data_IF_621670596402
#
_entry.id   IF_621670596402
#
_cell.length_a   1.000
_cell.length_b   1.000
_cell.length_c   1.000
_cell.angle_alpha   90.00
_cell.angle_beta   90.00
_cell.angle_gamma   90.00
#
_symmetry.space_group_name_H-M   'P 1'
#
loop_
_entity.id
_entity.type
_entity.pdbx_description
1 polymer ?
#
# COMPACT_ATOMS: atom_id res chain seq x y z
N UNK A 1 -22.35 76.36 36.11
CA UNK A 1 -23.50 76.49 35.05
C UNK A 1 -23.17 74.96 34.76
N UNK A 2 -24.71 73.52 35.33
CA UNK A 2 -24.77 72.48 34.76
C UNK A 2 -23.26 71.22 34.91
N UNK A 3 -23.18 69.94 36.27
CA UNK A 3 -23.95 69.13 36.18
C UNK A 3 -23.87 68.71 35.38
N UNK A 4 -23.10 67.06 35.43
CA UNK A 4 -23.57 65.74 35.92
C UNK A 4 -22.81 64.82 35.64
N UNK A 5 -23.01 63.51 36.52
CA UNK A 5 -22.16 62.41 36.52
C UNK A 5 -22.68 61.47 35.95
N UNK A 6 -22.64 60.46 35.55
CA UNK A 6 -22.83 59.45 34.62
C UNK A 6 -21.04 58.15 34.64
N UNK A 7 -21.53 57.25 35.96
CA UNK A 7 -20.14 55.97 35.50
C UNK A 7 -21.27 55.08 34.54
N UNK A 8 -20.30 54.80 33.63
CA UNK A 8 -20.64 53.11 33.22
C UNK A 8 -19.38 52.35 32.99
N UNK A 9 -19.33 51.33 34.29
CA UNK A 9 -18.74 50.30 33.84
C UNK A 9 -19.17 49.22 33.17
N UNK A 10 -17.86 49.12 31.84
CA UNK A 10 -18.70 47.89 30.92
C UNK A 10 -17.28 46.80 31.18
N UNK A 11 -17.46 46.05 31.73
CA UNK A 11 -16.40 44.35 31.78
C UNK A 11 -16.08 44.08 30.37
N UNK A 12 -14.67 43.99 30.43
CA UNK A 12 -14.42 42.59 30.16
C UNK A 12 -14.56 42.30 28.08
N UNK A 13 -13.70 42.33 27.65
CA UNK A 13 -13.24 40.97 26.68
C UNK A 13 -12.07 41.02 26.29
N UNK A 14 -10.68 40.30 26.43
CA UNK A 14 -9.68 40.01 26.05
C UNK A 14 -10.01 39.39 25.20
N UNK A 15 -9.55 39.59 23.24
CA UNK A 15 -10.08 38.96 22.51
C UNK A 15 -9.20 37.29 22.54
N UNK A 16 -9.78 36.56 22.55
CA UNK A 16 -8.75 34.94 22.87
C UNK A 16 -8.22 35.58 21.53
N UNK A 17 -6.81 34.80 21.14
CA UNK A 17 -6.16 34.51 19.88
C UNK A 17 -6.60 33.21 19.32
N UNK A 18 -7.58 33.33 18.35
CA UNK A 18 -8.06 32.29 17.48
C UNK A 18 -7.87 32.06 16.47
N UNK A 19 -7.02 30.70 15.82
CA UNK A 19 -6.43 30.89 14.53
C UNK A 19 -4.95 31.13 14.42
N UNK A 20 -4.41 30.33 15.48
CA UNK A 20 -3.01 30.22 15.29
C UNK A 20 -2.77 28.44 15.24
N UNK A 21 -3.59 27.41 15.86
CA UNK A 21 -3.56 26.20 16.54
C UNK A 21 -3.85 25.50 15.16
N UNK A 22 -4.85 25.94 14.06
CA UNK A 22 -5.30 25.07 13.48
C UNK A 22 -4.21 24.36 12.00
N UNK A 23 -2.69 24.97 12.00
CA UNK A 23 -2.10 24.57 11.02
C UNK A 23 -1.62 23.61 10.96
N UNK A 24 -0.90 23.26 12.15
CA UNK A 24 -0.34 22.02 12.90
C UNK A 24 -1.01 20.91 12.85
N UNK A 25 -2.31 20.64 13.41
CA UNK A 25 -3.33 19.78 13.26
C UNK A 25 -3.74 19.03 11.97
N UNK A 26 -3.71 20.30 11.07
CA UNK A 26 -4.04 19.46 9.53
C UNK A 26 -3.32 18.99 9.14
N UNK A 27 -1.73 19.54 9.12
CA UNK A 27 -0.52 18.94 8.13
C UNK A 27 -0.77 17.23 8.80
N UNK A 28 -0.83 17.24 10.10
CA UNK A 28 -0.15 15.89 10.70
C UNK A 28 -1.68 15.25 10.65
N UNK A 29 -2.31 15.20 10.00
CA UNK A 29 -4.01 15.20 9.58
C UNK A 29 -3.25 14.55 7.85
N UNK A 30 -3.01 15.02 7.17
CA UNK A 30 -2.06 14.87 5.78
C UNK A 30 -1.39 14.03 5.97
N UNK A 31 -0.59 14.01 6.85
CA UNK A 31 0.53 13.63 6.90
C UNK A 31 0.13 11.73 7.46
N UNK A 32 -0.68 11.77 8.01
CA UNK A 32 -0.98 10.18 8.30
C UNK A 32 -1.99 9.87 7.48
N UNK A 33 -2.25 10.67 6.55
CA UNK A 33 -3.49 9.84 5.74
C UNK A 33 -2.15 9.52 4.19
N UNK A 34 -0.90 10.24 4.14
CA UNK A 34 -0.09 9.82 3.09
C UNK A 34 0.66 8.73 4.21
N UNK A 35 0.64 8.10 4.82
CA UNK A 35 1.65 7.29 5.85
C UNK A 35 0.41 6.08 5.36
N UNK A 36 -0.88 5.89 5.22
CA UNK A 36 -1.89 5.23 4.89
C UNK A 36 -1.82 4.62 3.60
N UNK A 37 -1.33 5.55 2.46
CA UNK A 37 -1.17 5.33 1.03
C UNK A 37 0.00 4.67 1.04
N UNK A 38 1.35 4.81 1.95
CA UNK A 38 2.94 3.89 2.19
C UNK A 38 2.36 3.04 1.82
N UNK A 39 1.65 2.30 2.62
CA UNK A 39 1.30 0.33 2.57
C UNK A 39 1.53 -0.05 1.37
N UNK A 40 0.67 0.43 0.56
CA UNK A 40 0.34 0.01 -0.68
C UNK A 40 0.70 0.16 -1.95
N UNK A 41 2.02 1.26 -1.82
CA UNK A 41 2.74 2.02 -3.11
C UNK A 41 4.01 1.06 -3.42
N UNK A 42 4.85 0.61 -2.33
CA UNK A 42 5.62 -0.45 -3.06
C UNK A 42 5.44 -1.89 -3.20
N UNK A 43 5.56 -2.16 -4.51
CA UNK A 43 5.39 -3.34 -4.96
C UNK A 43 5.84 -4.01 -3.95
N UNK A 44 5.01 -5.28 -3.58
CA UNK A 44 5.12 -6.70 -3.02
C UNK A 44 4.83 -7.07 -4.28
N UNK A 45 5.42 -8.30 -4.81
CA UNK A 45 5.75 -9.32 -6.02
C UNK A 45 4.40 -10.01 -5.67
N UNK A 46 3.31 -10.00 -4.85
CA UNK A 46 2.33 -10.77 -4.50
C UNK A 46 1.25 -10.11 -4.94
N UNK A 47 0.90 -9.69 -5.67
CA UNK A 47 -0.53 -8.92 -6.55
C UNK A 47 -1.53 -10.20 -5.86
N UNK A 48 -2.47 -9.34 -4.84
CA UNK A 48 -3.15 -10.11 -3.76
C UNK A 48 -4.12 -9.36 -3.24
N UNK A 49 -5.39 -10.24 -2.89
CA UNK A 49 -6.44 -9.39 -2.03
C UNK A 49 -5.55 -9.84 -0.33
N UNK A 50 -5.44 -8.79 -0.03
CA UNK A 50 -4.61 -8.65 1.33
C UNK A 50 -5.78 -7.93 2.67
N UNK A 51 -6.72 -8.84 3.84
CA UNK A 51 -7.09 -8.56 5.02
C UNK A 51 -6.40 -8.57 6.36
N UNK A 52 -5.97 -7.86 6.41
CA UNK A 52 -5.25 -7.68 8.05
C UNK A 52 -5.94 -6.84 9.37
N UNK A 53 -6.13 -7.81 10.25
CA UNK A 53 -6.85 -7.25 11.42
C UNK A 53 -5.71 -7.04 12.60
N UNK A 54 -6.00 -6.48 13.26
CA UNK A 54 -5.52 -6.03 14.57
C UNK A 54 -6.20 -7.04 16.02
N UNK A 55 -5.19 -7.81 16.46
CA UNK A 55 -5.32 -8.82 17.08
C UNK A 55 -6.00 -8.45 18.92
N UNK A 56 -6.10 -7.10 19.10
CA UNK A 56 -6.99 -6.25 20.17
C UNK A 56 -8.28 -5.91 19.73
N UNK A 57 -9.01 -6.28 21.58
CA UNK A 57 -10.54 -5.87 21.60
C UNK A 57 -10.77 -4.61 20.56
N UNK A 58 -9.86 -3.34 20.58
CA UNK A 58 -9.81 -2.47 19.32
C UNK A 58 -9.48 -3.01 18.02
N UNK A 59 -10.75 -3.83 17.13
CA UNK A 59 -10.59 -3.86 15.44
C UNK A 59 -10.36 -2.81 14.57
N UNK A 60 -8.93 -2.87 14.26
CA UNK A 60 -8.87 -2.27 12.90
C UNK A 60 -8.32 -2.99 11.80
N UNK A 61 -9.21 -2.16 10.30
CA UNK A 61 -9.36 -3.43 9.38
C UNK A 61 -8.68 -2.73 8.45
N UNK A 62 -7.27 -3.19 8.03
CA UNK A 62 -6.91 -3.05 6.75
C UNK A 62 -7.37 -3.77 5.29
N UNK A 63 -7.99 -3.20 4.25
CA UNK A 63 -8.47 -4.48 3.07
C UNK A 63 -7.64 -3.53 2.11
N UNK A 64 -6.57 -4.77 1.58
CA UNK A 64 -5.71 -4.11 0.13
C UNK A 64 -6.38 -4.70 -0.99
N UNK A 65 -6.14 -4.69 -2.32
CA UNK A 65 -6.17 -5.23 -3.38
C UNK A 65 -5.17 -4.45 -4.63
N UNK A 66 -4.29 -5.33 -4.60
CA UNK A 66 -3.26 -4.94 -5.61
C UNK A 66 -3.28 -6.22 -6.76
N UNK A 67 -3.28 -5.29 -7.83
CA UNK A 67 -2.67 -6.09 -9.45
C UNK A 67 -1.40 -5.41 -9.31
N UNK A 68 -0.28 -6.02 -10.32
CA UNK A 68 0.89 -5.81 -10.38
C UNK A 68 1.97 -6.90 -10.79
N UNK A 69 2.93 -6.22 -11.93
CA UNK A 69 3.57 -7.28 -12.56
C UNK A 69 5.14 -6.53 -12.92
N UNK A 70 6.12 -7.02 -13.60
CA UNK A 70 7.26 -7.02 -13.80
C UNK A 70 7.68 -7.63 -14.50
N UNK A 71 8.51 -7.18 -16.02
CA UNK A 71 8.89 -8.23 -17.00
C UNK A 71 10.02 -7.17 -17.65
N UNK A 72 11.28 -7.58 -17.44
CA UNK A 72 12.40 -7.65 -18.38
C UNK A 72 12.69 -7.64 -20.11
N UNK A 73 12.71 -6.74 -20.62
CA UNK A 73 12.51 -6.57 -22.37
C UNK A 73 13.15 -7.95 -23.18
N UNK A 74 14.76 -8.02 -22.69
CA UNK A 74 15.37 -9.15 -23.62
C UNK A 74 16.56 -9.13 -22.47
N UNK A 75 17.42 -10.24 -22.97
CA UNK A 75 18.74 -10.81 -22.58
C UNK A 75 19.41 -9.75 -22.97
N UNK A 76 19.34 -9.19 -24.23
CA UNK A 76 20.13 -8.04 -24.94
C UNK A 76 20.07 -7.15 -24.64
N UNK A 77 19.04 -6.36 -24.52
CA UNK A 77 18.29 -5.04 -23.66
C UNK A 77 17.89 -5.34 -22.40
N UNK A 78 18.79 -5.80 -21.55
CA UNK A 78 18.01 -5.92 -20.09
C UNK A 78 17.23 -4.85 -19.22
N UNK A 79 16.32 -3.74 -20.42
CA UNK A 79 15.73 -3.21 -19.77
C UNK A 79 14.51 -3.60 -18.56
N UNK A 80 13.92 -3.58 -17.50
CA UNK A 80 13.27 -3.75 -16.52
C UNK A 80 12.24 -2.85 -16.68
N UNK A 81 10.71 -2.91 -16.22
CA UNK A 81 9.59 -2.49 -16.30
C UNK A 81 8.71 -3.10 -15.57
N UNK A 82 8.43 -2.66 -14.25
CA UNK A 82 7.53 -2.85 -13.30
C UNK A 82 6.12 -1.89 -13.39
N UNK A 83 5.12 -2.58 -13.27
CA UNK A 83 4.12 -1.55 -12.89
C UNK A 83 2.90 -2.45 -11.76
N UNK A 84 2.76 -1.40 -10.77
CA UNK A 84 1.76 -1.79 -10.00
C UNK A 84 0.39 -0.90 -9.68
N UNK A 85 -1.13 -1.62 -9.18
CA UNK A 85 -2.39 -0.58 -9.03
C UNK A 85 -2.62 -1.04 -7.48
N UNK A 86 -2.77 -0.20 -6.68
CA UNK A 86 -3.46 -0.59 -5.52
C UNK A 86 -4.58 0.15 -4.92
N UNK A 87 -5.76 -0.65 -4.81
CA UNK A 87 -6.68 -0.02 -3.41
C UNK A 87 -6.70 -0.58 -2.31
N UNK A 88 -6.78 0.90 -1.25
CA UNK A 88 -7.28 -0.40 -0.12
C UNK A 88 -8.11 0.40 0.93
N UNK A 89 -8.80 -0.09 1.90
CA UNK A 89 -9.83 0.50 2.61
C UNK A 89 -8.84 0.47 4.09
N UNK A 90 -9.08 1.31 4.98
CA UNK A 90 -8.90 1.37 6.14
C UNK A 90 -9.95 2.26 6.75
N UNK A 91 -10.02 1.64 8.02
CA UNK A 91 -11.17 1.52 9.23
C UNK A 91 -10.69 2.43 10.32
N UNK A 92 -10.17 3.45 10.43
CA UNK A 92 -9.47 4.36 12.14
C UNK A 92 -10.69 4.58 12.82
N UNK A 93 -10.73 3.89 13.95
CA UNK A 93 -11.29 4.47 15.23
C UNK A 93 -10.23 5.62 16.06
N UNK A 94 -10.43 6.46 15.20
CA UNK A 94 -9.80 7.78 16.00
C UNK A 94 -10.49 8.10 17.62
N UNK A 95 -9.69 7.80 18.16
CA UNK A 95 -10.14 8.41 19.86
C UNK A 95 -9.58 9.85 19.90
N UNK A 96 -10.33 10.80 19.48
CA UNK A 96 -9.90 12.12 19.84
C UNK A 96 -10.10 12.23 21.09
N UNK A 97 -9.54 12.29 22.17
CA UNK A 97 -9.74 12.85 23.94
C UNK A 97 -9.83 13.98 24.19
N UNK A 98 -10.59 15.05 23.72
CA UNK A 98 -10.46 16.10 24.65
C UNK A 98 -11.12 16.54 25.60
N UNK A 99 -10.14 15.49 27.09
CA UNK A 99 -10.33 15.97 28.42
C UNK A 99 -11.62 14.89 28.89
N UNK A 100 -12.93 14.99 28.12
CA UNK A 100 -14.20 14.58 28.63
C UNK A 100 -14.57 14.01 27.96
N UNK A 101 -14.65 13.64 26.51
CA UNK A 101 -15.48 12.96 25.64
C UNK A 101 -14.90 12.57 24.20
N UNK A 102 -14.88 11.25 24.15
CA UNK A 102 -14.25 10.37 23.34
C UNK A 102 -15.53 10.47 22.00
N UNK A 103 -14.65 11.06 21.32
CA UNK A 103 -15.92 11.13 19.77
C UNK A 103 -14.85 10.45 18.40
N UNK A 104 -15.74 9.38 18.58
CA UNK A 104 -15.48 8.54 17.54
C UNK A 104 -15.39 9.42 15.97
N UNK A 105 -14.13 9.49 15.31
CA UNK A 105 -14.39 10.13 13.91
C UNK A 105 -14.58 8.60 12.73
N UNK A 106 -15.80 8.26 12.74
CA UNK A 106 -16.04 6.84 11.62
C UNK A 106 -15.64 7.17 10.33
N UNK A 107 -14.70 7.95 9.80
CA UNK A 107 -14.78 8.03 8.04
C UNK A 107 -13.46 6.99 7.95
N UNK A 108 -14.35 5.84 7.04
CA UNK A 108 -13.16 4.84 6.68
C UNK A 108 -12.89 5.83 5.58
N UNK A 109 -11.75 5.07 5.07
CA UNK A 109 -10.60 6.19 3.95
C UNK A 109 -10.50 4.89 2.64
N UNK A 110 -10.73 5.37 1.61
CA UNK A 110 -10.29 4.19 0.32
C UNK A 110 -8.96 5.14 -0.15
N UNK A 111 -8.20 4.54 -0.66
CA UNK A 111 -7.12 4.63 -1.31
C UNK A 111 -6.63 3.79 -2.59
N UNK A 112 -6.67 4.79 -4.29
CA UNK A 112 -6.17 3.95 -5.37
C UNK A 112 -4.51 4.85 -5.51
N UNK A 113 -4.08 3.56 -5.86
CA UNK A 113 -2.41 3.98 -6.04
C UNK A 113 -1.90 3.10 -7.24
N UNK A 114 -1.45 3.94 -8.09
CA UNK A 114 -0.52 3.44 -9.17
C UNK A 114 0.57 3.71 -9.36
N UNK A 115 1.62 2.43 -8.85
CA UNK A 115 3.13 2.51 -9.09
C UNK A 115 3.81 2.30 -10.76
N UNK A 116 4.32 3.01 -10.86
CA UNK A 116 5.68 2.34 -12.36
C UNK A 116 7.34 2.69 -11.89
N UNK A 117 7.29 1.31 -12.19
CA UNK A 117 9.52 1.52 -12.75
C UNK A 117 9.89 1.45 -13.71
N UNK A 118 11.04 2.06 -13.56
CA UNK A 118 12.11 1.09 -14.64
C UNK A 118 13.24 0.49 -14.30
N UNK A 119 13.87 -0.33 -14.48
CA UNK A 119 15.23 -0.99 -13.94
C UNK A 119 16.04 -1.33 -15.02
N UNK A 120 17.38 -1.56 -14.66
CA UNK A 120 18.00 -2.35 -15.54
C UNK A 120 18.73 -3.88 -14.85
N UNK A 121 18.71 -4.89 -15.62
CA UNK A 121 19.29 -5.96 -15.01
C UNK A 121 20.38 -5.83 -15.20
N UNK A 122 21.69 -5.99 -14.32
CA UNK A 122 22.99 -6.38 -14.23
C UNK A 122 23.03 -8.06 -13.78
N UNK A 123 23.31 -8.83 -14.32
CA UNK A 123 23.50 -10.67 -14.48
C UNK A 123 24.88 -10.31 -13.57
N UNK A 124 24.58 -10.64 -12.45
CA UNK A 124 26.05 -11.08 -11.52
C UNK A 124 27.12 -12.22 -11.24
N UNK A 125 26.11 -13.65 -11.64
CA UNK A 125 26.27 -15.03 -11.64
C UNK A 125 25.21 -15.57 -11.68
N UNK A 126 26.03 -16.55 -12.86
CA UNK A 126 25.35 -18.08 -13.54
C UNK A 126 25.69 -18.96 -12.68
N UNK A 127 24.66 -19.75 -11.82
CA UNK A 127 25.42 -20.92 -10.99
C UNK A 127 25.39 -22.25 -12.29
N UNK A 128 26.37 -23.44 -11.37
CA UNK A 128 26.63 -24.04 -12.42
C UNK A 128 24.85 -25.65 -12.31
N UNK A 129 23.42 -24.88 -11.97
CA UNK A 129 22.39 -25.61 -11.86
C UNK A 129 21.45 -25.09 -12.60
N UNK A 130 22.28 -24.29 -13.14
CA UNK A 130 21.59 -22.90 -14.44
C UNK A 130 20.60 -21.48 -13.79
N UNK A 131 21.06 -21.31 -12.51
CA UNK A 131 19.70 -20.24 -11.88
C UNK A 131 20.81 -18.90 -12.28
N UNK A 132 20.14 -17.78 -12.37
CA UNK A 132 20.44 -16.68 -12.46
C UNK A 132 20.58 -15.56 -11.39
N UNK A 133 21.85 -14.58 -11.09
CA UNK A 133 21.30 -14.41 -9.91
C UNK A 133 21.49 -12.17 -10.49
N UNK A 134 20.85 -11.62 -10.37
CA UNK A 134 21.02 -10.22 -11.52
C UNK A 134 20.83 -9.50 -9.91
N UNK A 135 21.36 -8.40 -9.98
CA UNK A 135 21.23 -6.84 -9.41
C UNK A 135 20.59 -5.95 -10.11
N UNK A 136 19.36 -5.29 -9.87
CA UNK A 136 18.13 -4.66 -10.64
C UNK A 136 18.12 -3.20 -9.85
N UNK A 137 18.66 -2.12 -9.97
CA UNK A 137 18.40 -1.17 -9.81
C UNK A 137 17.15 -0.68 -10.40
N UNK A 138 16.21 0.07 -9.91
CA UNK A 138 14.92 0.64 -10.44
C UNK A 138 14.35 2.25 -9.92
N UNK A 139 14.14 2.52 -10.98
CA UNK A 139 13.67 4.26 -10.84
C UNK A 139 12.06 4.47 -10.63
N UNK A 140 11.19 4.77 -9.49
CA UNK A 140 10.05 4.08 -9.56
C UNK A 140 9.43 5.67 -9.13
N UNK A 141 8.25 5.88 -9.90
CA UNK A 141 7.29 6.97 -10.07
C UNK A 141 6.11 6.45 -9.01
N UNK A 142 4.57 7.46 -8.59
CA UNK A 142 4.00 6.92 -7.92
C UNK A 142 2.74 8.01 -8.26
N UNK A 143 1.65 7.68 -8.64
CA UNK A 143 0.27 8.42 -8.65
C UNK A 143 -0.83 7.89 -7.52
N UNK A 144 -1.54 8.46 -7.07
CA UNK A 144 -2.18 8.15 -5.93
C UNK A 144 -3.65 8.98 -5.70
N UNK A 145 -4.92 9.02 -5.36
CA UNK A 145 -5.74 9.42 -4.53
C UNK A 145 -6.49 8.60 -3.21
N UNK A 146 -7.06 9.49 -2.70
CA UNK A 146 -7.38 8.69 -1.33
C UNK A 146 -8.68 10.10 -1.13
N UNK A 147 -9.81 9.15 -0.50
CA UNK A 147 -11.02 9.55 -0.25
C UNK A 147 -11.89 9.26 1.13
N UNK A 148 -12.58 9.43 1.77
CA UNK A 148 -13.17 9.33 2.60
C UNK A 148 -14.42 8.84 1.93
N UNK A 149 -14.97 7.77 3.15
CA UNK A 149 -16.65 7.45 2.76
C UNK A 149 -17.59 8.10 2.97
N UNK A 150 -17.30 9.29 3.64
CA UNK A 150 -18.75 10.75 3.81
C UNK A 150 -18.85 11.29 2.54
N UNK A 151 -17.55 11.39 1.46
CA UNK A 151 -17.61 11.76 0.46
C UNK A 151 -18.26 11.00 -1.06
N UNK A 152 -17.97 9.52 -1.03
CA UNK A 152 -18.41 8.50 -1.99
C UNK A 152 -20.14 8.56 -1.48
N UNK A 153 -20.63 8.48 -0.29
CA UNK A 153 -22.01 8.61 0.27
C UNK A 153 -22.49 10.01 -0.31
N UNK A 154 -21.86 10.71 -0.14
CA UNK A 154 -22.36 12.43 -0.73
C UNK A 154 -22.41 12.66 -2.03
N UNK A 155 -21.51 11.89 -3.08
CA UNK A 155 -21.55 12.10 -4.04
C UNK A 155 -23.06 11.15 -4.74
N UNK A 156 -22.95 9.57 -4.24
CA UNK A 156 -24.37 9.20 -4.55
C UNK A 156 -25.80 10.09 -3.92
N UNK A 157 -25.82 11.08 -2.76
CA UNK A 157 -26.60 11.49 -2.33
C UNK A 157 -26.79 12.87 -2.53
N UNK A 158 -25.99 13.28 -3.49
CA UNK A 158 -25.72 15.25 -3.53
C UNK A 158 -27.06 15.38 -4.69
N UNK A 159 -28.18 15.57 -4.55
CA UNK A 159 -29.06 16.46 -4.72
C UNK A 159 -29.93 17.74 -3.99
N UNK A 160 -29.83 17.59 -2.92
CA UNK A 160 -29.80 18.43 -1.87
C UNK A 160 -29.42 18.23 -0.55
N UNK A 161 -28.36 19.39 0.47
CA UNK A 161 -29.15 20.14 0.99
C UNK A 161 -27.28 20.94 1.62
N UNK A 162 -27.68 22.36 1.68
CA UNK A 162 -26.40 23.58 1.86
C UNK A 162 -25.94 23.49 3.24
N UNK A 163 -24.79 23.41 3.52
CA UNK A 163 -24.35 24.52 4.58
C UNK A 163 -24.46 23.87 6.25
N UNK A 164 -23.19 22.76 6.62
CA UNK A 164 -22.34 22.82 7.92
C UNK A 164 -21.27 21.64 7.59
N UNK A 165 -20.93 21.26 6.41
CA UNK A 165 -20.06 19.44 6.55
C UNK A 165 -18.28 20.44 5.90
N UNK A 166 -17.91 21.30 5.67
CA UNK A 166 -16.88 22.16 5.77
C UNK A 166 -15.57 21.43 6.31
N UNK A 167 -15.81 20.35 6.73
CA UNK A 167 -14.41 19.61 7.52
C UNK A 167 -14.41 18.13 6.93
N UNK A 168 -15.30 17.69 6.71
CA UNK A 168 -16.40 16.73 5.83
C UNK A 168 -16.35 16.72 4.49
N UNK A 169 -16.19 17.73 3.79
CA UNK A 169 -16.68 18.05 2.30
C UNK A 169 -15.30 18.29 1.58
N UNK A 170 -14.57 17.60 1.98
CA UNK A 170 -13.18 17.58 1.56
C UNK A 170 -12.52 17.15 0.83
N UNK A 171 -12.47 15.53 2.16
CA UNK A 171 -11.13 15.57 1.77
C UNK A 171 -10.45 14.29 0.73
N UNK A 172 -10.64 14.55 -0.70
CA UNK A 172 -9.63 14.12 -1.87
C UNK A 172 -8.04 14.28 -1.64
N UNK A 173 -7.48 13.48 -0.99
CA UNK A 173 -5.89 14.32 -1.29
C UNK A 173 -5.26 13.29 -2.54
N UNK A 174 -5.02 14.01 -3.14
CA UNK A 174 -3.66 13.39 -4.05
C UNK A 174 -2.20 13.45 -3.84
N UNK A 175 -1.63 12.75 -4.05
CA UNK A 175 -0.49 12.20 -3.70
C UNK A 175 0.93 12.12 -5.37
N UNK A 176 1.89 12.32 -5.39
CA UNK A 176 2.53 11.81 -6.30
C UNK A 176 4.04 11.34 -5.30
N UNK A 177 4.35 10.10 -5.73
CA UNK A 177 5.70 9.74 -5.05
C UNK A 177 6.80 9.48 -6.33
N UNK A 178 7.98 10.03 -5.70
CA UNK A 178 9.30 9.83 -6.16
C UNK A 178 10.24 8.84 -5.76
N UNK A 179 11.19 7.55 -6.28
CA UNK A 179 11.92 6.82 -5.22
C UNK A 179 12.55 5.81 -6.26
N UNK A 180 13.10 4.70 -5.57
CA UNK A 180 13.88 3.92 -6.06
C UNK A 180 13.47 2.59 -5.36
N UNK A 181 14.15 1.63 -5.96
CA UNK A 181 14.84 0.39 -4.99
C UNK A 181 16.01 -0.39 -5.89
N UNK A 182 16.60 -0.89 -4.90
CA UNK A 182 17.52 -2.06 -5.70
C UNK A 182 16.95 -3.55 -5.32
N UNK A 183 17.09 -4.14 -6.46
CA UNK A 183 16.27 -6.45 -5.91
C UNK A 183 17.69 -6.32 -6.07
N UNK A 184 17.77 -7.84 -5.95
CA UNK A 184 18.38 -9.01 -5.74
C UNK A 184 17.89 -9.39 -6.36
N UNK A 185 17.41 -10.62 -7.51
CA UNK A 185 16.81 -11.13 -8.10
C UNK A 185 17.76 -12.45 -8.72
N UNK A 186 17.14 -13.64 -7.78
CA UNK A 186 17.68 -15.22 -8.35
C UNK A 186 16.41 -16.11 -9.13
N UNK A 187 16.63 -16.35 -9.79
CA UNK A 187 15.59 -16.90 -10.71
C UNK A 187 16.41 -18.50 -10.86
N UNK A 188 15.83 -19.99 -10.99
CA UNK A 188 16.18 -20.64 -11.50
C UNK A 188 14.82 -21.55 -11.88
N UNK A 189 14.81 -21.62 -13.53
CA UNK A 189 13.84 -22.30 -14.11
C UNK A 189 14.56 -23.39 -14.79
N UNK A 190 13.85 -24.87 -13.96
CA UNK A 190 14.62 -26.37 -14.67
C UNK A 190 13.41 -27.53 -15.04
N UNK A 191 13.41 -28.53 -15.48
CA UNK A 191 12.62 -29.25 -15.67
C UNK A 191 12.12 -30.35 -14.34
N UNK A 192 12.45 -29.89 -13.20
CA UNK A 192 11.54 -30.83 -12.18
C UNK A 192 11.43 -29.64 -10.99
N UNK A 193 11.68 -28.14 -10.98
CA UNK A 193 11.55 -27.23 -10.61
C UNK A 193 11.63 -26.02 -10.60
N UNK A 194 10.78 -25.00 -10.06
CA UNK A 194 11.52 -23.86 -10.44
C UNK A 194 11.39 -22.82 -9.44
N UNK A 195 12.68 -22.63 -8.51
CA UNK A 195 12.98 -21.46 -7.58
C UNK A 195 13.39 -19.97 -7.81
N UNK A 196 12.64 -18.99 -6.87
CA UNK A 196 12.74 -17.98 -7.41
C UNK A 196 12.85 -17.28 -6.10
N UNK A 197 13.85 -16.58 -5.81
CA UNK A 197 14.27 -15.58 -4.52
C UNK A 197 14.35 -14.17 -4.77
N UNK A 198 14.14 -13.06 -4.13
CA UNK A 198 14.09 -11.73 -4.45
C UNK A 198 14.38 -11.05 -3.05
N UNK A 199 15.38 -10.31 -2.82
CA UNK A 199 15.54 -9.26 -1.60
C UNK A 199 15.25 -8.00 -2.28
N UNK A 200 14.58 -7.28 -1.99
CA UNK A 200 14.16 -5.66 -2.31
C UNK A 200 14.33 -4.86 -1.47
N UNK A 201 15.11 -3.92 -1.37
CA UNK A 201 14.97 -2.65 -0.67
C UNK A 201 14.37 -1.69 -1.51
N UNK A 202 13.31 -0.76 -1.30
CA UNK A 202 12.67 0.13 -1.38
C UNK A 202 12.57 1.42 -0.72
N UNK A 203 12.70 2.46 -1.57
CA UNK A 203 12.49 3.43 -1.01
C UNK A 203 11.52 4.72 -2.18
N UNK A 204 10.78 5.47 -1.58
CA UNK A 204 10.25 6.20 -1.81
C UNK A 204 9.21 7.64 -1.16
N UNK A 205 9.57 8.92 -1.56
CA UNK A 205 9.30 10.08 -0.45
C UNK A 205 7.44 10.71 -1.61
N UNK A 206 6.95 10.50 -0.73
CA UNK A 206 5.09 10.75 -1.13
C UNK A 206 4.95 12.54 -1.40
N UNK A 207 4.56 13.35 -2.06
CA UNK A 207 4.10 14.52 -1.87
C UNK A 207 2.70 14.60 -2.14
N UNK A 208 1.86 15.44 -1.96
CA UNK A 208 0.21 15.35 -2.06
C UNK A 208 0.78 16.88 -3.18
N UNK A 209 -0.58 16.93 -3.69
CA UNK A 209 -0.94 18.19 -4.68
C UNK A 209 -2.38 18.28 -4.74
N UNK A 210 -2.74 19.54 -5.38
CA UNK A 210 -4.52 19.71 -5.51
C UNK A 210 -5.30 19.62 -4.16
N UNK A 211 -4.82 19.34 -3.06
CA UNK A 211 -5.67 19.36 -2.07
C UNK A 211 -6.59 20.31 -1.75
N UNK A 212 -8.37 19.97 -1.49
CA UNK A 212 -9.35 20.71 -1.45
C UNK A 212 -8.97 22.01 -0.60
N UNK A 213 -7.93 21.80 0.57
CA UNK A 213 -7.81 22.92 1.30
C UNK A 213 -6.18 23.34 0.93
N UNK A 214 -5.94 24.37 -0.27
CA UNK A 214 -5.10 25.46 -0.21
C UNK A 214 -3.83 25.29 0.60
N UNK A 215 -4.44 25.45 2.17
CA UNK A 215 -3.24 25.51 2.85
C UNK A 215 -2.60 24.15 3.54
N UNK A 216 -2.36 23.16 3.28
CA UNK A 216 -1.54 22.04 3.65
C UNK A 216 -1.23 21.05 2.65
N UNK A 217 0.22 21.10 2.35
CA UNK A 217 0.50 20.34 1.68
C UNK A 217 1.41 19.14 2.74
N UNK A 218 1.05 18.07 2.51
CA UNK A 218 1.44 16.83 3.16
C UNK A 218 2.40 15.98 2.48
N UNK A 219 3.62 15.36 3.52
CA UNK A 219 4.73 14.45 3.17
C UNK A 219 4.72 13.34 3.57
N UNK A 220 5.02 12.18 2.85
CA UNK A 220 5.32 11.02 3.83
C UNK A 220 6.48 10.29 3.14
N UNK A 221 7.09 9.36 4.05
CA UNK A 221 8.13 8.42 3.11
C UNK A 221 7.29 6.96 3.52
N UNK A 222 7.71 6.06 2.46
CA UNK A 222 7.45 4.48 2.13
C UNK A 222 9.81 3.80 2.13
N UNK A 223 9.38 3.44 3.11
CA UNK A 223 10.70 2.62 2.70
C UNK A 223 11.05 1.20 3.58
N UNK A 224 10.87 0.21 2.87
CA UNK A 224 11.09 -1.22 3.34
C UNK A 224 11.74 -1.71 2.86
N UNK A 225 12.46 -3.20 3.83
CA UNK A 225 13.75 -4.25 3.03
C UNK A 225 12.38 -5.70 2.81
N UNK A 226 12.09 -6.04 1.82
CA UNK A 226 11.14 -7.19 1.30
C UNK A 226 12.20 -8.60 1.10
N UNK A 227 11.72 -9.90 1.43
CA UNK A 227 12.38 -11.05 0.97
C UNK A 227 11.51 -11.79 0.48
N UNK A 228 11.50 -12.32 -0.62
CA UNK A 228 10.38 -13.14 -1.33
C UNK A 228 11.00 -14.22 -2.05
N UNK A 229 10.34 -15.52 -1.68
CA UNK A 229 10.95 -16.99 -2.31
C UNK A 229 9.69 -17.30 -2.66
N UNK A 230 9.37 -18.01 -3.75
CA UNK A 230 8.77 -19.09 -4.44
C UNK A 230 9.52 -20.10 -5.05
N UNK A 231 8.71 -21.09 -4.34
CA UNK A 231 9.01 -22.67 -5.06
C UNK A 231 7.60 -23.40 -5.48
N UNK A 232 8.07 -23.69 -7.42
CA UNK A 232 7.12 -24.63 -8.19
C UNK A 232 7.90 -26.15 -8.28
N UNK A 233 6.98 -26.87 -8.23
CA UNK A 233 7.38 -27.78 -8.69
C UNK A 233 5.71 -29.20 -9.08
N UNK A 234 6.21 -29.94 -9.56
CA UNK A 234 5.01 -31.19 -10.04
C UNK A 234 4.41 -31.79 -9.15
N UNK A 235 3.17 -32.12 -8.50
CA UNK A 235 2.75 -33.03 -7.89
C UNK A 235 2.53 -34.25 -7.97
N UNK A 236 3.62 -35.07 -8.11
CA UNK A 236 3.62 -36.31 -8.38
C UNK A 236 3.68 -36.15 -9.97
N UNK A 237 3.03 -37.27 -10.51
CA UNK A 237 2.76 -37.51 -11.36
C UNK A 237 1.22 -37.11 -12.25
N UNK A 238 0.87 -35.89 -11.18
CA UNK A 238 -0.70 -35.49 -11.39
C UNK A 238 -0.53 -34.56 -12.66
N UNK A 239 -1.13 -34.54 -13.77
CA UNK A 239 -1.47 -34.04 -15.10
C UNK A 239 -2.89 -33.62 -14.80
N UNK A 240 -2.81 -31.85 -15.59
CA UNK A 240 -4.45 -31.88 -15.84
C UNK A 240 -3.51 -30.47 -17.33
N UNK A 241 -4.75 -30.48 -17.93
CA UNK A 241 -4.51 -29.93 -19.49
C UNK A 241 -3.98 -30.06 -20.39
N UNK A 242 -2.99 -31.97 -20.03
CA UNK A 242 -1.94 -32.35 -20.45
C UNK A 242 -0.60 -31.94 -20.33
N UNK A 243 -0.69 -30.98 -18.97
CA UNK A 243 0.89 -30.80 -19.02
C UNK A 243 0.90 -31.32 -16.74
N UNK A 244 1.79 -30.97 -16.50
CA UNK A 244 1.89 -31.83 -14.98
C UNK A 244 1.30 -30.83 -14.10
N UNK A 245 0.39 -30.89 -13.02
CA UNK A 245 -0.19 -30.22 -11.93
C UNK A 245 1.16 -29.75 -11.01
N UNK A 246 1.25 -28.36 -11.04
CA UNK A 246 2.62 -27.83 -9.98
C UNK A 246 2.06 -27.72 -8.64
N UNK A 247 2.51 -27.51 -7.38
CA UNK A 247 2.60 -26.97 -6.20
C UNK A 247 3.23 -25.39 -6.64
N UNK A 248 2.65 -24.44 -5.48
CA UNK A 248 3.47 -23.27 -4.77
C UNK A 248 3.51 -23.09 -3.82
N UNK A 249 4.76 -22.82 -3.25
CA UNK A 249 4.90 -22.62 -1.90
C UNK A 249 5.29 -21.15 -1.96
N UNK A 250 5.31 -20.54 -1.61
CA UNK A 250 5.80 -18.93 -1.51
C UNK A 250 6.07 -18.33 0.00
N UNK A 251 6.99 -17.93 0.22
CA UNK A 251 7.25 -17.04 1.97
C UNK A 251 7.84 -16.37 1.39
N UNK A 252 7.35 -14.58 2.00
CA UNK A 252 7.72 -13.76 2.40
C UNK A 252 7.62 -12.66 3.50
N UNK A 253 8.80 -11.62 3.76
CA UNK A 253 8.87 -11.18 4.88
C UNK A 253 9.12 -9.37 4.33
N UNK A 254 8.71 -8.78 5.15
CA UNK A 254 8.82 -7.42 4.74
C UNK A 254 9.07 -6.57 5.91
N UNK A 255 9.91 -5.62 6.20
CA UNK A 255 10.04 -5.18 7.52
C UNK A 255 10.11 -3.46 6.75
N UNK A 256 9.77 -2.77 7.62
CA UNK A 256 9.39 -1.48 7.79
C UNK A 256 10.71 -0.81 8.17
N UNK A 257 10.70 0.38 7.30
CA UNK A 257 12.10 1.43 7.99
C UNK A 257 11.66 2.79 7.70
N UNK A 258 12.08 3.54 8.77
CA UNK A 258 11.91 5.10 8.53
C UNK A 258 10.87 5.24 9.14
N UNK A 259 9.57 6.39 8.70
CA UNK A 259 8.30 7.25 8.92
C UNK A 259 7.20 5.46 8.71
N UNK A 260 7.09 4.69 8.35
CA UNK A 260 6.62 3.71 8.38
C UNK A 260 6.90 2.43 9.32
N UNK A 261 8.06 2.42 9.94
CA UNK A 261 8.15 1.59 10.98
C UNK A 261 7.54 1.85 12.52
N UNK A 262 6.26 1.04 12.77
CA UNK A 262 5.38 1.23 13.78
C UNK A 262 4.01 2.04 13.86
N UNK A 263 3.67 2.42 12.72
CA UNK A 263 3.05 3.57 12.07
C UNK A 263 1.22 3.12 12.44
N UNK A 264 1.45 1.64 11.83
CA UNK A 264 0.13 1.14 12.52
C UNK A 264 0.24 -0.29 13.26
N UNK A 265 1.15 0.34 14.40
CA UNK A 265 1.29 -0.70 15.70
C UNK A 265 2.18 -2.38 15.47
N UNK A 266 2.66 -2.47 13.85
CA UNK A 266 3.67 -3.49 13.81
C UNK A 266 4.78 -2.88 12.89
N UNK A 267 6.18 -3.38 12.54
CA UNK A 267 6.97 -3.10 12.17
C UNK A 267 7.51 -3.87 11.08
N UNK A 268 6.69 -5.14 10.81
CA UNK A 268 6.95 -5.68 9.66
C UNK A 268 6.15 -6.97 9.85
N UNK A 269 5.81 -7.99 8.33
CA UNK A 269 4.95 -8.33 8.04
C UNK A 269 5.75 -9.68 7.22
N UNK A 270 5.30 -11.33 7.91
CA UNK A 270 5.56 -12.07 7.04
C UNK A 270 4.42 -13.05 6.49
N UNK A 271 4.57 -13.65 5.42
CA UNK A 271 3.44 -14.00 4.63
C UNK A 271 4.07 -15.67 4.26
N UNK A 272 2.96 -16.73 4.55
CA UNK A 272 3.38 -18.41 3.87
C UNK A 272 2.06 -18.24 3.52
N UNK A 273 2.31 -18.54 2.00
CA UNK A 273 1.81 -19.42 1.33
C UNK A 273 1.81 -20.62 0.70
N UNK A 274 0.77 -20.93 0.14
CA UNK A 274 0.07 -22.31 -0.68
C UNK A 274 -0.73 -22.38 -1.48
N UNK A 275 -0.74 -22.79 -3.08
CA UNK A 275 -0.97 -23.05 -3.81
C UNK A 275 -0.77 -23.61 -5.11
N UNK A 276 -1.45 -23.51 -6.03
CA UNK A 276 -1.81 -24.55 -7.48
C UNK A 276 -1.50 -23.80 -8.74
N UNK A 277 -0.57 -24.29 -9.17
CA UNK A 277 -0.28 -23.93 -11.22
C UNK A 277 -1.15 -24.78 -11.41
N UNK A 278 -1.78 -24.10 -13.08
CA UNK A 278 -2.19 -24.68 -14.16
C UNK A 278 -1.33 -24.46 -15.21
N UNK A 279 -1.03 -25.26 -15.65
CA UNK A 279 -0.11 -25.21 -17.49
C UNK A 279 -1.24 -25.09 -18.24
N UNK A 280 -1.45 -24.57 -19.32
CA UNK A 280 -2.51 -24.60 -20.29
C UNK A 280 -1.41 -24.16 -21.61
N UNK A 281 -0.64 -24.31 -21.50
CA UNK A 281 0.25 -23.94 -22.79
C UNK A 281 0.26 -25.14 -24.00
N UNK A 282 0.27 -26.25 -23.64
CA UNK A 282 -0.68 -26.94 -24.97
C UNK A 282 -1.67 -26.57 -25.97
N UNK A 283 -2.00 -25.54 -25.44
CA UNK A 283 -3.18 -25.16 -26.22
C UNK A 283 -3.49 -23.52 -26.83
N UNK A 284 -3.40 -23.69 -28.05
CA UNK A 284 -3.26 -21.89 -28.32
C UNK A 284 -4.20 -20.62 -27.61
N UNK A 285 -3.73 -20.60 -26.83
CA UNK A 285 -4.43 -19.81 -25.08
C UNK A 285 -3.70 -18.67 -24.87
N UNK A 286 -3.76 -17.57 -24.93
CA UNK A 286 -3.20 -16.18 -24.34
C UNK A 286 -2.62 -16.44 -23.00
N UNK A 287 -3.17 -17.11 -21.95
CA UNK A 287 -2.57 -17.00 -20.23
C UNK A 287 -2.35 -18.59 -20.87
N UNK A 288 -0.81 -18.67 -20.76
CA UNK A 288 -0.60 -19.94 -20.42
C UNK A 288 -0.26 -20.55 -19.20
N UNK A 289 -0.24 -20.01 -17.91
CA UNK A 289 0.01 -20.60 -16.46
C UNK A 289 -0.64 -19.54 -16.05
N UNK A 290 -1.77 -20.35 -14.96
CA UNK A 290 -2.18 -19.43 -13.95
C UNK A 290 -2.07 -20.36 -12.51
N UNK A 291 -1.79 -19.41 -12.13
CA UNK A 291 -2.07 -19.99 -10.24
C UNK A 291 -2.59 -19.13 -9.29
N UNK A 292 -3.24 -20.14 -8.69
CA UNK A 292 -4.06 -19.54 -7.14
C UNK A 292 -3.23 -19.58 -5.72
N UNK A 293 -2.77 -19.33 -5.28
CA UNK A 293 -2.35 -19.43 -4.27
C UNK A 293 -3.43 -18.91 -2.87
N UNK A 294 -3.05 -19.30 -1.79
CA UNK A 294 -3.74 -18.93 -0.52
C UNK A 294 -2.69 -18.56 0.40
N UNK A 295 -2.68 -17.46 1.50
CA UNK A 295 -1.42 -17.07 1.77
C UNK A 295 -2.01 -16.37 3.33
N UNK A 296 -1.04 -16.86 4.50
CA UNK A 296 -1.35 -16.55 6.04
C UNK A 296 -0.03 -15.71 6.00
N UNK A 297 -0.90 -14.53 7.03
CA UNK A 297 0.13 -13.46 7.05
C UNK A 297 0.48 -13.07 8.75
N UNK A 298 1.27 -12.95 9.39
CA UNK A 298 1.27 -12.44 10.26
C UNK A 298 2.22 -11.56 10.85
N UNK A 299 2.27 -10.83 11.79
CA UNK A 299 3.59 -10.15 12.76
C UNK A 299 3.37 -9.67 13.75
N UNK A 300 3.78 -8.87 14.39
CA UNK A 300 4.03 -8.30 15.80
C UNK A 300 2.01 -7.44 16.12
N UNK A 301 1.35 -8.67 17.35
CA UNK A 301 -0.28 -8.02 17.05
C UNK A 301 -0.59 -7.68 15.85
N UNK A 302 -0.88 -8.51 15.05
CA UNK A 302 -1.13 -8.70 13.51
C UNK A 302 -1.50 -9.70 12.77
N UNK A 303 -2.81 -10.46 12.28
CA UNK A 303 -2.55 -11.57 11.49
C UNK A 303 -3.61 -10.92 10.44
N UNK A 304 -3.83 -12.33 8.91
CA UNK A 304 -4.38 -11.53 8.50
C UNK A 304 -3.91 -12.77 7.44
N UNK A 305 -5.10 -12.97 6.42
CA UNK A 305 -4.89 -14.30 5.09
C UNK A 305 -5.34 -13.19 3.65
N UNK A 306 -4.91 -13.76 2.90
CA UNK A 306 -5.04 -13.15 1.12
C UNK A 306 -4.95 -14.45 -0.07
N UNK A 307 -5.60 -14.17 -0.39
CA UNK A 307 -5.92 -14.95 -1.87
C UNK A 307 -4.99 -14.11 -3.02
N UNK A 308 -4.22 -14.91 -3.85
CA UNK A 308 -3.51 -14.73 -5.11
C UNK A 308 -4.04 -15.13 -6.42
N UNK A 309 -4.07 -14.26 -7.67
CA UNK A 309 -4.37 -15.14 -8.49
C UNK A 309 -2.88 -14.60 -9.54
N UNK A 310 -2.54 -14.79 -9.90
CA UNK A 310 -1.42 -14.88 -10.95
C UNK A 310 -1.43 -15.67 -11.89
N UNK A 311 -1.02 -15.04 -13.74
CA UNK A 311 -0.87 -15.28 -14.65
C UNK A 311 0.31 -15.51 -15.46
N UNK A 312 0.53 -15.83 -16.13
CA UNK A 312 1.33 -15.83 -17.19
C UNK A 312 1.40 -16.31 -18.67
N UNK A 313 1.58 -15.18 -20.23
CA UNK A 313 1.67 -15.32 -21.20
C UNK A 313 2.33 -16.00 -22.21
#
# INVERSE_FOLDING_TARGET
MVRLFVLLSVLSLSAPATLAANGHAIKQRADAVLTLMSYTVVPDVTASDLNIGSGSNDKHNLAITQFGGGATLSESFPLYLEGTMGYSRYDPRFVVSNGEQTRNVPTKWNSLTTTGGVGWDFSLHRDSLGGNLVLRPIVNVMLGTLASDARIGSWAIERKTNADLQFLDGGRFNAWGLGGALMLDYERFSATQDIDAELRYSYMHLQSFGSSAEVVQGEASAENLGLYLRRRAPIADWTLLGNPLRYVLEGAHTEFLGEQRGALGFTGLTSLGVGLELDSSKYPVFITRTRLVARYMFGNNTTGYGVGLAMSF
#
